data_IF_095975425205
#
_entry.id   IF_095975425205
#
_cell.length_a   1.000
_cell.length_b   1.000
_cell.length_c   1.000
_cell.angle_alpha   90.00
_cell.angle_beta   90.00
_cell.angle_gamma   90.00
#
_symmetry.space_group_name_H-M   'P 1'
#
loop_
_entity.id
_entity.type
_entity.pdbx_description
1 polymer ?
#
# COMPACT_ATOMS: atom_id res chain seq x y z
N UNK A 1 9.65 -1.28 -0.42
CA UNK A 1 9.59 0.14 -0.87
C UNK A 1 9.89 1.18 0.01
N UNK A 2 9.38 1.23 1.24
CA UNK A 2 10.44 1.85 2.06
C UNK A 2 11.77 2.06 2.54
N UNK A 3 12.50 1.14 2.15
CA UNK A 3 13.66 1.11 2.44
C UNK A 3 14.07 1.42 0.92
N UNK A 4 13.59 1.00 -0.14
CA UNK A 4 13.95 1.35 -1.67
C UNK A 4 13.93 2.99 -1.67
N UNK A 5 12.99 3.92 -0.95
CA UNK A 5 12.64 5.06 -1.04
C UNK A 5 13.96 5.97 0.23
N UNK A 6 13.88 5.13 1.40
CA UNK A 6 15.14 5.56 2.40
C UNK A 6 16.23 6.04 1.00
N UNK A 7 17.14 4.47 0.05
CA UNK A 7 17.90 4.92 -0.26
C UNK A 7 18.15 5.66 -1.32
N UNK A 8 17.18 6.35 -1.87
CA UNK A 8 16.45 7.27 -2.61
C UNK A 8 16.53 8.70 -1.98
N UNK A 9 16.62 9.30 -0.65
CA UNK A 9 16.56 9.87 0.19
C UNK A 9 15.06 10.57 0.70
N UNK A 10 14.32 10.06 0.64
CA UNK A 10 13.11 10.07 1.44
C UNK A 10 13.20 9.89 2.77
N UNK A 11 12.45 10.97 3.55
CA UNK A 11 11.99 10.58 4.64
C UNK A 11 11.01 10.15 4.88
N UNK A 12 11.15 9.42 6.38
CA UNK A 12 9.98 8.07 6.10
C UNK A 12 9.17 8.81 7.40
N UNK A 13 8.12 8.46 7.28
CA UNK A 13 7.15 7.74 8.03
C UNK A 13 6.38 6.94 7.91
N UNK A 14 6.75 5.73 9.04
CA UNK A 14 6.49 4.61 8.43
C UNK A 14 5.10 4.33 9.95
N UNK A 15 4.11 3.44 8.98
CA UNK A 15 2.81 3.18 9.53
C UNK A 15 2.30 1.84 9.38
N UNK A 16 1.57 1.07 10.93
CA UNK A 16 1.63 -0.16 11.37
C UNK A 16 0.57 0.24 12.46
N UNK A 17 -0.22 -0.83 12.76
CA UNK A 17 -0.50 -1.08 14.14
C UNK A 17 0.22 -1.23 15.44
N UNK A 18 1.60 -1.83 14.71
CA UNK A 18 1.98 -2.68 16.37
C UNK A 18 3.65 -1.85 15.58
N UNK A 19 3.75 -1.14 16.46
CA UNK A 19 5.25 -0.61 16.31
C UNK A 19 6.72 -1.72 15.84
N UNK A 20 6.06 -2.78 16.75
CA UNK A 20 7.19 -3.69 17.10
C UNK A 20 7.65 -4.68 15.24
N UNK A 21 6.02 -4.07 14.41
CA UNK A 21 6.22 -5.07 13.46
C UNK A 21 7.14 -3.95 12.19
N UNK A 22 7.72 -3.00 12.59
CA UNK A 22 8.18 -1.84 12.04
C UNK A 22 9.87 -1.44 12.45
N UNK A 23 9.97 -2.11 13.66
CA UNK A 23 11.20 -1.91 14.43
C UNK A 23 12.91 -2.14 12.88
N UNK A 24 12.79 -3.17 12.50
CA UNK A 24 13.50 -4.02 11.77
C UNK A 24 13.63 -2.71 10.49
N UNK A 25 12.28 -2.45 9.82
CA UNK A 25 12.15 -1.56 8.40
C UNK A 25 13.15 -0.42 9.13
N UNK A 26 12.24 0.04 10.37
CA UNK A 26 13.36 1.00 10.63
C UNK A 26 14.68 1.70 11.16
N UNK A 27 15.48 0.57 11.76
CA UNK A 27 16.54 0.26 12.00
C UNK A 27 17.43 0.57 10.69
N UNK A 28 16.67 -0.69 9.74
CA UNK A 28 17.64 -0.55 8.65
C UNK A 28 17.35 0.57 7.36
N UNK A 29 16.58 1.71 7.32
CA UNK A 29 16.38 3.04 6.89
C UNK A 29 16.80 3.56 7.86
N UNK A 30 17.52 3.77 9.18
CA UNK A 30 18.75 4.67 9.66
C UNK A 30 19.69 4.41 9.58
N UNK A 31 20.38 3.06 9.54
CA UNK A 31 21.43 2.49 8.88
C UNK A 31 21.88 2.90 7.69
N UNK A 32 20.51 3.38 6.68
CA UNK A 32 20.73 4.29 5.73
C UNK A 32 20.94 5.83 5.50
N UNK A 33 21.21 5.75 6.46
CA UNK A 33 21.03 7.30 6.82
C UNK A 33 19.96 7.96 6.38
N UNK A 34 18.94 7.59 6.79
CA UNK A 34 17.46 8.07 6.27
C UNK A 34 16.69 8.64 7.42
N UNK A 35 16.33 9.87 7.29
CA UNK A 35 15.24 10.45 8.61
C UNK A 35 13.86 9.42 8.34
N UNK A 36 14.08 8.73 9.82
CA UNK A 36 12.60 7.99 9.43
C UNK A 36 11.94 7.46 11.02
N UNK A 37 11.19 7.42 11.70
CA UNK A 37 10.11 7.61 12.63
C UNK A 37 8.65 6.56 12.11
N UNK A 38 8.33 6.01 13.11
CA UNK A 38 7.42 4.88 13.51
C UNK A 38 6.20 5.51 14.08
N UNK A 39 4.61 5.92 13.19
CA UNK A 39 3.41 6.07 14.13
C UNK A 39 2.71 4.92 14.08
N UNK A 40 2.14 4.44 15.20
CA UNK A 40 1.45 3.73 15.56
C UNK A 40 0.00 3.77 15.27
N UNK A 41 -0.68 3.06 14.28
CA UNK A 41 -2.05 3.97 13.89
C UNK A 41 -3.34 2.48 13.43
N UNK A 42 -4.28 2.27 13.58
CA UNK A 42 -5.42 1.55 12.59
C UNK A 42 -5.54 2.45 11.37
N UNK A 43 -5.36 2.04 10.32
CA UNK A 43 -5.57 2.64 8.88
C UNK A 43 -7.24 3.23 8.60
N UNK A 44 -7.90 1.96 9.43
CA UNK A 44 -9.14 1.91 8.91
C UNK A 44 -9.84 2.70 9.95
N UNK A 45 -9.54 3.42 10.87
CA UNK A 45 -9.43 4.02 11.80
C UNK A 45 -9.65 6.07 11.45
N UNK A 46 -10.90 6.39 11.22
CA UNK A 46 -10.73 7.77 10.77
C UNK A 46 -10.16 8.74 12.00
N UNK A 47 -10.46 8.34 13.51
CA UNK A 47 -10.09 8.91 14.53
C UNK A 47 -8.39 8.86 14.93
N UNK A 48 -7.84 7.81 14.10
CA UNK A 48 -6.40 7.18 14.61
C UNK A 48 -5.78 8.11 13.32
N UNK A 49 -6.45 8.11 11.77
CA UNK A 49 -5.42 8.61 10.85
C UNK A 49 -5.72 10.06 10.92
N UNK A 50 -6.22 11.08 11.74
CA UNK A 50 -6.69 12.67 12.03
C UNK A 50 -5.42 12.74 13.42
N UNK A 51 -4.96 11.60 14.26
CA UNK A 51 -4.05 12.08 14.60
C UNK A 51 -2.73 11.64 14.31
N UNK A 52 -2.91 10.54 13.86
CA UNK A 52 -1.71 10.40 12.76
C UNK A 52 -0.93 11.45 11.80
N UNK A 53 -2.02 12.03 11.34
CA UNK A 53 -1.81 13.10 10.43
C UNK A 53 -0.95 14.42 11.18
N UNK A 54 -1.72 14.65 12.66
CA UNK A 54 -1.14 16.08 12.97
C UNK A 54 0.16 15.20 13.43
N UNK A 55 0.40 14.11 14.23
CA UNK A 55 2.29 13.82 14.40
C UNK A 55 2.89 13.83 13.03
N UNK A 56 2.66 13.08 12.03
CA UNK A 56 3.56 13.53 11.11
C UNK A 56 3.57 14.73 10.64
N UNK A 57 2.80 15.47 10.16
CA UNK A 57 3.08 17.16 9.58
C UNK A 57 3.46 17.55 10.77
N UNK A 58 3.41 17.73 12.10
CA UNK A 58 4.14 18.12 12.80
C UNK A 58 5.77 17.80 13.02
N UNK A 59 6.05 16.67 12.67
CA UNK A 59 7.52 15.96 12.65
C UNK A 59 8.07 16.47 11.32
N UNK A 60 7.52 16.21 10.17
CA UNK A 60 7.95 16.36 8.33
C UNK A 60 7.74 17.48 7.41
N UNK A 61 6.65 18.37 8.29
CA UNK A 61 6.46 19.60 8.05
C UNK A 61 5.00 19.03 6.29
N UNK A 62 5.77 18.81 5.23
CA UNK A 62 5.20 18.69 4.02
C UNK A 62 4.96 17.35 3.52
N UNK A 63 3.99 16.52 3.16
CA UNK A 63 3.72 15.95 2.56
C UNK A 63 4.02 15.82 0.76
N UNK A 64 5.36 14.70 -0.02
CA UNK A 64 4.91 14.56 -1.07
C UNK A 64 4.89 13.36 -1.62
N UNK A 65 4.81 12.49 -1.27
CA UNK A 65 4.50 10.68 -1.27
C UNK A 65 3.69 10.26 -0.17
N UNK A 66 2.55 9.91 -0.56
CA UNK A 66 1.51 8.74 0.29
C UNK A 66 2.05 7.35 -0.79
N UNK A 67 1.96 6.24 0.02
CA UNK A 67 2.03 4.78 -0.29
C UNK A 67 0.76 4.07 0.43
N UNK A 68 -0.42 3.80 -0.12
CA UNK A 68 -1.26 3.29 0.39
C UNK A 68 -1.25 1.51 0.43
N UNK A 69 -0.20 0.98 1.09
CA UNK A 69 0.40 -0.17 1.30
C UNK A 69 -0.88 -1.31 1.97
N UNK A 70 -0.79 -0.60 3.35
CA UNK A 70 -2.01 -1.62 3.94
C UNK A 70 -2.89 -2.34 3.62
N UNK A 71 -2.96 -3.94 3.91
CA UNK A 71 -3.99 -4.51 3.34
C UNK A 71 -4.06 -5.82 3.79
N UNK A 72 -5.50 -6.53 4.11
CA UNK A 72 -5.31 -7.97 4.10
C UNK A 72 -5.92 -8.61 3.34
N UNK A 73 -5.92 -10.06 3.60
CA UNK A 73 -6.67 -10.92 2.68
C UNK A 73 -7.15 -12.64 3.42
N UNK A 74 -8.46 -12.33 3.57
CA UNK A 74 -9.19 -13.39 4.54
C UNK A 74 -9.78 -14.45 2.97
N UNK A 75 -9.77 -15.69 3.10
CA UNK A 75 -9.97 -16.58 1.81
C UNK A 75 -10.56 -17.47 2.80
N UNK A 76 -11.63 -17.69 2.26
CA UNK A 76 -13.24 -19.01 2.60
C UNK A 76 -14.23 -18.40 1.67
N UNK A 77 -14.92 -19.38 1.34
CA UNK A 77 -16.24 -19.15 0.78
C UNK A 77 -16.87 -18.44 0.65
N UNK A 78 -17.69 -17.60 0.09
CA UNK A 78 -18.68 -16.67 0.36
C UNK A 78 -19.67 -16.95 1.45
N UNK A 79 -19.84 -17.34 1.05
CA UNK A 79 -21.13 -18.43 2.19
C UNK A 79 -20.62 -18.29 3.82
N UNK A 80 -19.33 -18.42 4.21
CA UNK A 80 -18.60 -19.00 5.58
C UNK A 80 -18.25 -17.40 5.48
N UNK A 81 -18.77 -16.38 4.44
CA UNK A 81 -17.83 -14.86 5.98
C UNK A 81 -18.78 -14.12 6.70
N UNK A 82 -17.76 -14.10 7.99
CA UNK A 82 -19.19 -13.08 7.98
C UNK A 82 -19.27 -11.63 7.94
N UNK A 83 -20.01 -10.67 8.08
CA UNK A 83 -20.17 -9.54 7.74
C UNK A 83 -19.12 -8.57 8.33
N UNK A 84 -18.46 -9.06 9.12
CA UNK A 84 -17.76 -8.22 10.09
C UNK A 84 -16.36 -8.21 9.34
N UNK A 85 -16.40 -9.95 9.06
CA UNK A 85 -14.84 -10.12 8.33
C UNK A 85 -14.69 -9.31 7.10
N UNK A 86 -15.92 -9.74 5.82
CA UNK A 86 -16.04 -8.88 4.83
C UNK A 86 -15.73 -7.27 5.13
N UNK A 87 -16.84 -6.65 5.87
CA UNK A 87 -15.80 -5.20 6.31
C UNK A 87 -14.46 -4.71 6.91
N UNK A 88 -14.19 -5.52 7.70
CA UNK A 88 -12.68 -5.57 7.74
C UNK A 88 -12.07 -5.43 7.07
N UNK A 89 -12.07 -6.44 5.85
CA UNK A 89 -11.43 -6.32 4.54
C UNK A 89 -11.38 -5.18 4.10
N UNK A 90 -12.73 -4.41 3.00
CA UNK A 90 -13.15 -3.20 3.06
C UNK A 90 -12.09 -1.99 3.46
N UNK A 91 -12.48 -1.97 5.27
CA UNK A 91 -12.02 -1.11 5.56
C UNK A 91 -10.81 -0.64 5.89
N UNK A 92 -10.06 -2.03 5.45
CA UNK A 92 -8.41 -1.91 5.78
C UNK A 92 -8.00 -1.74 4.41
N UNK A 93 -8.58 -2.20 3.26
CA UNK A 93 -8.26 -2.09 2.18
C UNK A 93 -8.50 -0.78 1.21
N UNK A 94 -9.36 -0.13 1.08
CA UNK A 94 -10.20 0.27 0.60
C UNK A 94 -10.41 1.54 1.75
N UNK A 95 -11.31 1.55 2.47
CA UNK A 95 -12.09 2.70 3.32
C UNK A 95 -9.84 3.28 3.67
N UNK A 96 -9.40 2.83 4.41
CA UNK A 96 -7.94 2.78 5.06
C UNK A 96 -7.62 4.18 3.78
N UNK A 97 -7.27 3.62 2.99
CA UNK A 97 -6.92 4.32 1.69
C UNK A 97 -7.27 5.72 1.13
N UNK A 98 -8.63 5.38 1.27
CA UNK A 98 -9.79 6.64 1.44
C UNK A 98 -9.52 8.19 2.33
N UNK A 99 -9.24 7.55 3.54
CA UNK A 99 -9.07 8.10 5.30
C UNK A 99 -7.62 8.44 4.82
N UNK A 100 -6.68 8.09 4.48
CA UNK A 100 -5.23 8.57 4.34
C UNK A 100 -5.10 9.80 3.21
N UNK A 101 -5.93 9.50 1.93
CA UNK A 101 -5.42 10.13 0.88
C UNK A 101 -6.65 11.80 1.51
N UNK A 102 -7.51 11.90 2.38
CA UNK A 102 -8.82 12.56 2.38
C UNK A 102 -8.05 13.30 3.63
N UNK A 103 -7.32 12.79 4.56
CA UNK A 103 -5.98 13.31 5.55
C UNK A 103 -5.27 14.05 5.27
N UNK A 104 -4.36 13.75 4.42
CA UNK A 104 -2.73 14.15 3.90
C UNK A 104 -2.60 14.77 2.65
N UNK A 105 -3.92 14.29 1.48
CA UNK A 105 -3.85 15.13 0.41
C UNK A 105 -4.03 16.89 0.67
N UNK A 106 -4.67 17.39 1.57
CA UNK A 106 -4.54 19.10 2.19
C UNK A 106 -2.78 19.49 2.32
N UNK A 107 -2.20 18.37 2.54
CA UNK A 107 -1.01 19.02 2.82
C UNK A 107 0.33 18.59 1.62
N UNK A 108 -0.64 18.19 0.51
CA UNK A 108 0.35 17.60 -0.65
C UNK A 108 0.12 18.72 -1.86
N UNK A 109 -1.21 19.87 -1.47
CA UNK A 109 -1.12 20.15 -2.60
C UNK A 109 -0.78 21.49 -2.29
N UNK A 110 -0.68 22.56 -3.46
CA UNK A 110 -0.69 24.17 -3.56
C UNK A 110 1.36 23.95 -3.84
N UNK A 111 1.50 22.71 -4.48
CA UNK A 111 3.26 22.76 -4.32
C UNK A 111 3.41 22.43 -5.67
N UNK A 112 2.84 21.60 -6.81
CA UNK A 112 3.01 21.44 -8.20
C UNK A 112 3.72 20.31 -8.41
N UNK A 113 3.95 19.34 -6.85
CA UNK A 113 4.43 17.74 -6.79
C UNK A 113 3.48 17.22 -5.91
N UNK A 114 2.74 15.91 -6.16
CA UNK A 114 2.83 14.80 -5.27
C UNK A 114 2.38 13.42 -6.04
N UNK A 115 2.54 12.32 -5.49
CA UNK A 115 2.87 11.03 -5.50
C UNK A 115 1.94 10.44 -4.51
N UNK A 116 0.53 9.74 -5.21
CA UNK A 116 0.35 8.60 -4.67
C UNK A 116 -0.24 7.41 -5.14
N UNK A 117 0.54 6.36 -4.58
CA UNK A 117 0.66 4.92 -4.64
C UNK A 117 -0.83 4.09 -4.09
N UNK A 118 -0.93 3.78 -4.66
CA UNK A 118 -1.76 2.90 -4.13
C UNK A 118 -1.53 1.27 -4.69
N UNK A 119 -1.67 0.65 -3.54
CA UNK A 119 -0.78 -1.16 -3.53
C UNK A 119 -2.39 -1.77 -4.19
N UNK A 120 -2.57 -2.25 -5.41
CA UNK A 120 -3.60 -2.71 -5.62
C UNK A 120 -3.31 -3.87 -5.76
N UNK A 121 -3.60 -4.79 -6.82
CA UNK A 121 -3.36 -6.05 -7.26
C UNK A 121 -3.88 -7.16 -8.53
N UNK A 122 -3.15 -8.11 -9.18
CA UNK A 122 -3.36 -8.69 -9.71
C UNK A 122 -5.22 -9.01 -10.09
N UNK A 123 -5.52 -9.41 -8.68
CA UNK A 123 -6.43 -9.46 -8.69
C UNK A 123 -7.57 -8.18 -8.49
N UNK A 124 -7.06 -6.92 -8.77
CA UNK A 124 -7.84 -5.65 -9.31
C UNK A 124 -8.35 -6.03 -10.90
N UNK A 125 -7.91 -6.77 -11.70
CA UNK A 125 -8.11 -7.31 -13.39
C UNK A 125 -8.60 -8.56 -13.56
N UNK A 126 -8.44 -9.58 -12.52
CA UNK A 126 -8.40 -10.92 -12.45
C UNK A 126 -9.42 -11.55 -10.94
N UNK A 127 -9.85 -12.75 -11.44
CA UNK A 127 -10.87 -13.15 -10.45
C UNK A 127 -10.34 -14.58 -9.80
N UNK A 128 -9.86 -14.06 -8.69
CA UNK A 128 -9.56 -16.09 -8.19
C UNK A 128 -10.67 -16.69 -6.83
N UNK A 129 -11.12 -17.84 -6.74
CA UNK A 129 -12.18 -18.29 -5.82
C UNK A 129 -11.44 -18.16 -4.58
N UNK A 130 -12.80 -17.94 -3.53
CA UNK A 130 -12.27 -17.82 -2.08
C UNK A 130 -11.54 -16.59 -1.73
N UNK A 131 -11.86 -15.56 -2.53
CA UNK A 131 -11.15 -14.22 -2.09
C UNK A 131 -11.59 -13.10 -2.71
N UNK A 132 -13.45 -13.10 -2.96
CA UNK A 132 -14.16 -12.01 -2.95
C UNK A 132 -14.20 -10.33 -2.17
N UNK A 133 -14.41 -10.99 -0.94
CA UNK A 133 -13.59 -9.61 -0.27
C UNK A 133 -12.52 -8.77 -0.61
N UNK A 134 -11.61 -9.54 -0.71
CA UNK A 134 -9.87 -8.85 -1.41
C UNK A 134 -10.06 -8.30 -2.82
N UNK A 135 -10.76 -9.11 -3.77
CA UNK A 135 -10.67 -8.66 -4.91
C UNK A 135 -11.59 -7.55 -5.20
N UNK A 136 -12.87 -7.77 -4.40
CA UNK A 136 -13.83 -5.99 -4.56
C UNK A 136 -13.09 -5.49 -3.77
N UNK A 137 -12.67 -5.15 -2.59
CA UNK A 137 -11.69 -4.11 -2.22
C UNK A 137 -10.56 -3.60 -3.10
N UNK A 138 -10.02 -4.52 -3.55
CA UNK A 138 -8.62 -4.56 -4.67
C UNK A 138 -9.17 -3.21 -6.08
N UNK A 139 -10.11 -3.99 -6.77
CA UNK A 139 -10.97 -3.38 -7.77
C UNK A 139 -11.51 -2.17 -7.38
N UNK A 140 -12.38 -2.03 -6.18
CA UNK A 140 -12.43 -0.76 -5.68
C UNK A 140 -11.33 0.07 -5.22
N UNK A 141 -9.90 -0.10 -5.03
CA UNK A 141 -9.19 0.62 -5.13
C UNK A 141 -8.54 1.14 -6.35
N UNK A 142 -8.73 -0.05 -7.29
CA UNK A 142 -8.02 0.66 -8.75
C UNK A 142 -9.33 1.39 -9.17
N UNK A 143 -10.50 1.63 -8.83
CA UNK A 143 -11.79 2.25 -9.31
C UNK A 143 -11.07 3.54 -8.86
N UNK A 144 -10.85 3.66 -7.26
CA UNK A 144 -10.79 4.56 -6.43
C UNK A 144 -9.46 5.88 -7.32
N UNK A 145 -8.64 4.51 -7.75
CA UNK A 145 -7.17 5.44 -7.86
C UNK A 145 -7.19 5.98 -9.55
N UNK A 146 -8.06 5.45 -10.04
CA UNK A 146 -8.21 6.35 -11.56
C UNK A 146 -9.59 7.56 -11.67
N UNK A 147 -10.10 7.72 -10.70
CA UNK A 147 -10.87 8.76 -10.20
C UNK A 147 -9.92 9.78 -9.75
N UNK A 148 -9.29 9.85 -8.34
CA UNK A 148 -8.21 10.46 -8.03
C UNK A 148 -7.33 10.52 -8.89
N UNK A 149 -6.71 10.34 -10.09
CA UNK A 149 -5.50 10.34 -10.75
C UNK A 149 -6.37 11.38 -11.64
N UNK A 150 -8.01 11.54 -12.65
CA UNK A 150 -8.22 12.50 -12.76
C UNK A 150 -8.45 14.08 -11.87
N UNK A 151 -8.87 13.57 -10.85
CA UNK A 151 -9.39 14.81 -10.19
C UNK A 151 -7.88 15.84 -9.82
N UNK A 152 -6.96 15.19 -9.43
CA UNK A 152 -5.82 16.13 -9.15
C UNK A 152 -4.73 15.91 -9.93
N UNK A 153 -5.01 15.67 -11.36
CA UNK A 153 -4.11 15.92 -12.57
C UNK A 153 -3.54 17.74 -12.33
N UNK A 154 -4.92 18.44 -12.49
CA UNK A 154 -4.72 20.09 -12.60
C UNK A 154 -3.48 20.68 -11.60
N UNK A 155 -3.38 19.64 -10.49
CA UNK A 155 -2.65 20.03 -9.38
C UNK A 155 -1.24 19.85 -9.42
N UNK A 156 -0.85 18.58 -10.54
CA UNK A 156 0.31 18.16 -10.55
C UNK A 156 1.11 17.10 -9.44
N UNK A 157 -0.10 16.47 -9.62
CA UNK A 157 -0.31 15.13 -8.10
C UNK A 157 -0.48 13.88 -9.20
N UNK A 158 0.35 13.06 -9.15
CA UNK A 158 0.05 11.64 -9.87
C UNK A 158 -0.64 10.62 -9.04
N UNK A 159 -1.41 9.75 -9.33
CA UNK A 159 -2.24 8.81 -8.79
C UNK A 159 -1.85 7.36 -9.51
N UNK A 160 -1.06 6.42 -8.69
CA UNK A 160 -0.65 5.09 -9.87
C UNK A 160 -1.02 4.11 -8.85
N UNK A 161 -1.36 3.00 -9.30
CA UNK A 161 -1.95 2.06 -8.90
C UNK A 161 -1.05 0.83 -9.45
N UNK A 162 0.01 0.07 -8.11
CA UNK A 162 0.50 -0.88 -8.68
C UNK A 162 0.09 -2.32 -8.43
N UNK A 163 -0.46 -3.18 -9.18
CA UNK A 163 -0.64 -4.25 -9.26
C UNK A 163 0.21 -5.96 -8.99
N UNK A 164 0.39 -5.66 -7.85
CA UNK A 164 1.39 -7.10 -7.52
C UNK A 164 1.19 -8.12 -7.36
N UNK A 165 1.74 -9.11 -8.71
CA UNK A 165 1.61 -10.41 -8.85
C UNK A 165 1.99 -11.48 -7.30
N UNK A 166 2.36 -12.65 -7.38
CA UNK A 166 2.90 -12.96 -6.26
C UNK A 166 4.18 -12.97 -5.07
N UNK A 167 3.76 -12.18 -4.61
CA UNK A 167 5.48 -11.89 -3.43
C UNK A 167 5.35 -12.82 -2.17
N UNK A 168 6.41 -13.11 -1.79
CA UNK A 168 6.56 -14.14 -0.69
C UNK A 168 6.26 -13.37 0.64
N UNK A 169 5.34 -12.78 1.15
CA UNK A 169 4.91 -12.15 2.01
C UNK A 169 4.06 -12.93 3.15
N UNK A 170 3.61 -11.76 4.17
CA UNK A 170 2.69 -12.57 5.18
C UNK A 170 1.80 -12.51 4.40
N UNK A 171 1.24 -11.82 3.76
CA UNK A 171 -0.47 -11.96 2.99
C UNK A 171 -0.49 -13.23 2.62
N UNK A 172 0.76 -13.70 1.74
CA UNK A 172 1.06 -15.32 1.37
C UNK A 172 1.43 -16.58 2.15
N UNK A 173 1.55 -16.46 3.05
CA UNK A 173 1.99 -17.33 3.85
C UNK A 173 1.21 -18.72 3.91
N UNK A 174 -0.09 -18.68 4.10
CA UNK A 174 -0.87 -20.16 3.88
C UNK A 174 -0.43 -20.60 2.24
N UNK A 175 0.15 -19.75 1.09
CA UNK A 175 0.86 -20.63 0.24
C UNK A 175 1.90 -21.06 0.41
N UNK A 176 2.89 -19.68 0.70
CA UNK A 176 4.08 -20.50 1.49
C UNK A 176 4.49 -21.83 2.30
N UNK A 177 3.36 -21.84 2.92
CA UNK A 177 3.28 -23.49 3.70
C UNK A 177 2.37 -24.08 3.11
N UNK A 178 1.88 -24.37 2.06
CA UNK A 178 1.63 -25.12 0.98
C UNK A 178 2.32 -25.37 -0.25
N UNK A 179 3.23 -25.96 -0.08
CA UNK A 179 4.15 -26.13 -1.64
C UNK A 179 3.19 -26.76 -3.04
N UNK A 180 2.01 -27.05 -2.45
CA UNK A 180 0.95 -27.75 -3.89
C UNK A 180 0.60 -26.17 -4.32
N UNK A 181 -0.48 -25.74 -3.46
CA UNK A 181 -0.56 -24.85 -3.92
C UNK A 181 -0.06 -23.35 -4.27
N UNK A 182 1.07 -23.63 -3.48
CA UNK A 182 2.16 -22.09 -4.18
C UNK A 182 2.64 -22.46 -5.48
N UNK A 183 2.80 -24.18 -5.79
CA UNK A 183 3.70 -24.25 -6.82
C UNK A 183 2.23 -24.01 -8.20
N UNK A 184 1.06 -24.33 -7.46
CA UNK A 184 -0.11 -24.21 -9.02
C UNK A 184 -0.28 -22.58 -9.12
N UNK A 185 -0.20 -21.93 -7.78
CA UNK A 185 -0.08 -20.06 -8.10
C UNK A 185 1.52 -19.42 -8.99
N UNK A 186 2.67 -20.35 -8.94
CA UNK A 186 3.26 -19.77 -9.67
C UNK A 186 3.60 -20.48 -11.10
N UNK A 187 2.95 -21.54 -11.19
CA UNK A 187 2.92 -21.96 -12.77
C UNK A 187 2.50 -20.90 -13.46
N UNK A 188 0.94 -20.43 -12.98
CA UNK A 188 0.72 -19.56 -13.51
C UNK A 188 1.36 -17.96 -14.20
N UNK A 189 2.67 -17.83 -13.27
CA UNK A 189 3.46 -16.44 -13.67
C UNK A 189 4.49 -17.15 -14.59
N UNK A 190 4.26 -16.54 -15.68
CA UNK A 190 5.30 -16.40 -16.42
C UNK A 190 6.86 -16.80 -16.45
N UNK A 191 7.06 -15.57 -15.43
CA UNK A 191 8.41 -15.95 -14.46
C UNK A 191 8.99 -17.17 -14.20
N UNK A 192 8.19 -17.66 -13.51
CA UNK A 192 7.90 -18.99 -13.27
C UNK A 192 8.42 -19.12 -11.57
N UNK A 193 8.65 -17.51 -11.19
CA UNK A 193 8.91 -17.32 -9.70
C UNK A 193 8.32 -16.53 -8.74
N UNK A 194 8.32 -16.53 -7.26
CA UNK A 194 7.72 -15.60 -6.68
C UNK A 194 8.40 -14.09 -7.11
N UNK A 195 7.78 -12.93 -6.70
CA UNK A 195 8.65 -11.42 -6.80
C UNK A 195 9.39 -10.87 -5.45
N UNK A 196 10.74 -10.45 -5.94
CA UNK A 196 11.51 -10.13 -4.86
C UNK A 196 11.34 -8.64 -4.80
N UNK A 197 10.91 -8.39 -3.57
CA UNK A 197 10.40 -7.29 -2.79
C UNK A 197 11.20 -6.01 -3.13
N UNK A 198 12.46 -6.56 -3.50
CA UNK A 198 13.80 -5.26 -4.35
C UNK A 198 13.08 -4.68 -5.54
N UNK A 199 12.58 -5.52 -6.40
CA UNK A 199 11.37 -5.63 -7.69
C UNK A 199 10.44 -4.35 -7.72
N UNK A 200 9.35 -4.57 -6.53
CA UNK A 200 8.43 -3.48 -6.31
C UNK A 200 8.76 -2.03 -5.79
N UNK A 201 10.26 -2.71 -4.72
CA UNK A 201 10.93 -1.52 -4.29
C UNK A 201 11.44 -0.30 -5.49
N UNK A 202 12.20 -0.86 -6.20
CA UNK A 202 12.37 0.25 -7.21
C UNK A 202 11.26 1.05 -8.11
N UNK A 203 10.23 -0.02 -8.39
CA UNK A 203 9.42 0.68 -9.33
C UNK A 203 8.33 1.60 -8.70
N UNK A 204 8.47 1.45 -6.89
CA UNK A 204 7.68 2.58 -6.52
C UNK A 204 9.10 3.97 -6.27
N UNK A 205 10.07 3.96 -6.32
CA UNK A 205 11.35 5.16 -6.57
C UNK A 205 11.07 5.56 -7.75
N UNK A 206 10.88 4.61 -9.03
CA UNK A 206 11.15 5.03 -10.27
C UNK A 206 9.68 6.08 -10.44
N UNK A 207 8.66 5.99 -9.97
CA UNK A 207 7.13 6.31 -9.74
C UNK A 207 7.07 7.15 -9.08
N UNK A 208 7.93 7.42 -8.23
CA UNK A 208 8.08 9.29 -7.67
C UNK A 208 9.09 10.02 -8.07
N UNK A 209 9.73 9.59 -9.35
CA UNK A 209 10.46 10.52 -10.00
C UNK A 209 9.96 11.43 -10.61
N UNK A 210 10.01 12.70 -11.58
CA UNK A 210 9.59 13.80 -12.10
C UNK A 210 9.92 13.09 -13.58
N UNK A 211 10.46 11.66 -13.61
CA UNK A 211 10.31 10.95 -15.05
C UNK A 211 9.31 10.04 -15.17
N UNK A 212 8.39 9.91 -14.23
CA UNK A 212 7.41 9.10 -14.43
C UNK A 212 6.07 10.09 -14.32
N UNK A 213 6.30 11.80 -14.06
CA UNK A 213 5.20 12.32 -14.11
C UNK A 213 4.00 12.47 -15.26
N UNK A 214 4.23 11.64 -16.63
CA UNK A 214 3.36 11.47 -17.91
C UNK A 214 3.12 9.84 -17.68
#
# INVERSE_FOLDING_TARGET
MALALAGAGARLALVARDAGALAQTLSEARHMGAEAEVFPADISREDQVEALRHQVIARFGKLHILINNAGINIRKPVTEFTLEEWRRVLDTNLTGAFLMVRAFLPHMRGHGYGRIINITSTLSHVALPLRTAYASSKAGLLGFTRALALELAPEGITVVGISPGPFATEINRPLLEDPSAGRDLISRVPLGRWGRLEEVGQLAVYLCREEAAY
#
